data_IF_124691978488
#
_entry.id   IF_124691978488
#
_cell.length_a   1.000
_cell.length_b   1.000
_cell.length_c   1.000
_cell.angle_alpha   90.00
_cell.angle_beta   90.00
_cell.angle_gamma   90.00
#
_symmetry.space_group_name_H-M   'P 1'
#
loop_
_entity.id
_entity.type
_entity.pdbx_description
1 polymer ?
#
# COMPACT_ATOMS: atom_id res chain seq x y z
N UNK A 1 -73.93 -54.23 3.20
CA UNK A 1 -73.08 -54.37 1.45
C UNK A 1 -72.19 -53.47 1.51
N UNK A 2 -70.68 -53.44 1.80
CA UNK A 2 -69.64 -52.45 1.76
C UNK A 2 -69.64 -51.79 0.39
N UNK A 3 -69.41 -50.50 0.86
CA UNK A 3 -68.90 -49.45 -0.03
C UNK A 3 -67.37 -49.48 0.02
N UNK A 4 -66.84 -49.62 -1.08
CA UNK A 4 -64.92 -49.63 -0.94
C UNK A 4 -65.14 -48.34 -1.71
N UNK A 5 -64.46 -46.95 -0.54
CA UNK A 5 -63.80 -45.96 -1.16
C UNK A 5 -62.21 -46.17 -1.60
N UNK A 6 -62.00 -46.19 -2.80
CA UNK A 6 -60.36 -45.99 -3.18
C UNK A 6 -59.56 -44.13 -2.85
N UNK A 7 -58.37 -44.54 -2.25
CA UNK A 7 -57.87 -43.62 -1.79
C UNK A 7 -57.00 -43.35 -2.79
N UNK A 8 -56.98 -42.14 -3.26
CA UNK A 8 -55.98 -41.98 -4.44
C UNK A 8 -54.60 -41.14 -3.89
N UNK A 9 -53.60 -42.10 -3.43
CA UNK A 9 -52.23 -41.00 -3.46
C UNK A 9 -51.46 -40.05 -4.09
N UNK A 10 -51.29 -38.87 -3.96
CA UNK A 10 -50.89 -37.26 -4.79
C UNK A 10 -49.49 -37.85 -4.01
N UNK A 11 -48.60 -38.17 -4.75
CA UNK A 11 -47.57 -38.22 -4.59
C UNK A 11 -46.68 -37.04 -4.72
N UNK A 12 -46.68 -35.60 -4.20
CA UNK A 12 -45.92 -34.39 -4.26
C UNK A 12 -44.44 -34.79 -4.00
N UNK A 13 -44.10 -34.25 -5.23
CA UNK A 13 -42.58 -34.40 -5.49
C UNK A 13 -41.70 -33.11 -5.56
N UNK A 14 -41.24 -33.02 -4.16
CA UNK A 14 -40.26 -31.74 -3.71
C UNK A 14 -39.75 -31.76 -4.70
N UNK A 15 -39.39 -31.28 -6.05
CA UNK A 15 -37.93 -31.19 -6.79
C UNK A 15 -37.27 -29.97 -5.90
N UNK A 16 -36.14 -30.50 -5.03
CA UNK A 16 -34.92 -29.60 -4.19
C UNK A 16 -34.21 -29.22 -5.40
N UNK A 17 -34.48 -28.17 -6.37
CA UNK A 17 -32.71 -27.30 -7.04
C UNK A 17 -31.68 -26.72 -6.46
N UNK A 18 -30.91 -27.27 -6.45
CA UNK A 18 -29.85 -25.92 -5.93
C UNK A 18 -30.13 -24.61 -5.60
N UNK A 19 -30.54 -23.89 -4.64
CA UNK A 19 -30.75 -22.34 -4.07
C UNK A 19 -29.49 -22.26 -4.71
N UNK A 20 -29.55 -20.93 -5.68
CA UNK A 20 -28.92 -19.48 -6.16
C UNK A 20 -28.63 -19.08 -5.11
N UNK A 21 -27.61 -19.30 -4.46
CA UNK A 21 -26.41 -18.13 -3.77
C UNK A 21 -27.07 -16.78 -4.11
N UNK A 22 -28.11 -16.10 -3.40
CA UNK A 22 -27.80 -14.77 -3.79
C UNK A 22 -26.63 -14.03 -3.17
N UNK A 23 -25.86 -13.82 -4.01
CA UNK A 23 -24.74 -12.60 -3.34
C UNK A 23 -25.62 -11.47 -2.93
N UNK A 24 -25.82 -11.22 -1.98
CA UNK A 24 -26.47 -9.72 -1.45
C UNK A 24 -25.12 -9.13 -1.41
N UNK A 25 -25.55 -8.42 -1.80
CA UNK A 25 -24.18 -6.40 -1.94
C UNK A 25 -24.65 -6.52 -0.69
N UNK A 26 -23.40 -6.43 0.29
CA UNK A 26 -24.02 -6.16 2.29
C UNK A 26 -22.77 -4.49 1.25
N UNK A 27 -23.93 -3.97 2.45
CA UNK A 27 -23.04 -2.36 2.50
C UNK A 27 -22.17 -2.78 3.21
N UNK A 28 -20.57 -2.64 2.86
CA UNK A 28 -19.58 -2.91 3.35
C UNK A 28 -19.67 -2.24 5.11
N UNK A 29 -19.75 -2.65 6.32
CA UNK A 29 -19.70 -2.50 7.18
C UNK A 29 -18.59 -1.98 7.89
N UNK A 30 -18.06 -0.78 8.56
CA UNK A 30 -16.38 -0.72 8.82
C UNK A 30 -15.73 -1.85 9.83
N UNK A 31 -16.85 -3.30 10.66
CA UNK A 31 -15.76 -3.99 11.37
C UNK A 31 -15.39 -5.27 9.78
N UNK A 32 -16.29 -4.85 8.60
CA UNK A 32 -16.11 -6.21 7.52
C UNK A 32 -15.09 -6.20 6.67
N UNK A 33 -14.89 -4.48 6.29
CA UNK A 33 -13.67 -3.68 5.90
C UNK A 33 -12.45 -4.05 6.57
N UNK A 34 -12.24 -3.56 8.29
CA UNK A 34 -11.06 -3.91 9.00
C UNK A 34 -10.93 -5.75 9.03
N UNK A 35 -11.94 -6.23 8.80
CA UNK A 35 -11.80 -7.98 8.92
C UNK A 35 -10.90 -8.22 6.66
N UNK A 36 -10.83 -7.33 5.99
CA UNK A 36 -11.27 -7.71 4.84
C UNK A 36 -9.45 -7.38 4.79
N UNK A 37 -8.61 -6.07 5.12
CA UNK A 37 -7.45 -5.74 5.06
C UNK A 37 -6.69 -6.66 6.05
N UNK A 38 -7.36 -6.52 7.16
CA UNK A 38 -6.41 -7.71 8.16
C UNK A 38 -5.99 -8.91 7.77
N UNK A 39 -6.91 -9.67 7.10
CA UNK A 39 -6.91 -11.24 6.13
C UNK A 39 -5.85 -10.98 4.72
N UNK A 40 -6.16 -9.88 3.86
CA UNK A 40 -5.40 -9.99 2.64
C UNK A 40 -4.03 -9.79 3.16
N UNK A 41 -3.50 -8.43 4.16
CA UNK A 41 -2.25 -8.23 4.55
C UNK A 41 -2.25 -7.05 5.65
N UNK A 42 -2.06 -8.22 6.66
CA UNK A 42 -1.79 -7.53 8.16
C UNK A 42 -0.90 -5.98 8.38
N UNK A 43 -0.14 -6.19 7.48
CA UNK A 43 0.80 -5.29 7.38
C UNK A 43 0.16 -3.86 7.11
N UNK A 44 -0.88 -4.16 6.29
CA UNK A 44 -1.48 -2.81 5.86
C UNK A 44 -2.45 -1.88 7.17
N UNK A 45 -2.94 -3.14 8.08
CA UNK A 45 -3.69 -2.44 9.35
C UNK A 45 -2.66 -2.15 10.55
N UNK A 46 -0.73 -2.41 10.21
CA UNK A 46 0.18 -2.08 11.42
C UNK A 46 0.90 -0.70 10.65
N UNK A 47 1.30 0.18 12.23
CA UNK A 47 2.03 1.29 11.95
C UNK A 47 1.05 2.72 11.28
N UNK A 48 -0.11 2.27 11.71
CA UNK A 48 -1.20 3.17 11.01
C UNK A 48 -0.68 4.68 11.97
N UNK A 49 -0.86 5.84 11.67
CA UNK A 49 -1.32 6.96 12.46
C UNK A 49 -1.92 7.22 13.79
N UNK A 50 -2.02 7.72 14.74
CA UNK A 50 -3.07 7.54 15.64
C UNK A 50 -3.78 8.88 15.73
N UNK A 51 -3.70 9.87 14.43
CA UNK A 51 -4.27 11.01 14.07
C UNK A 51 -6.29 10.42 14.35
N UNK A 52 -7.38 11.11 14.46
CA UNK A 52 -8.42 11.10 14.99
C UNK A 52 -8.96 10.91 13.56
N UNK A 53 -10.08 10.43 13.53
CA UNK A 53 -10.76 10.19 11.90
C UNK A 53 -12.04 11.44 12.52
N UNK A 54 -12.52 12.19 11.38
CA UNK A 54 -13.61 13.00 11.61
C UNK A 54 -14.12 12.80 10.02
N UNK A 55 -15.49 13.36 10.24
CA UNK A 55 -16.51 12.99 8.79
C UNK A 55 -17.51 14.09 8.60
N UNK A 56 -16.29 15.31 9.04
CA UNK A 56 -17.07 16.64 8.72
C UNK A 56 -15.55 17.68 8.51
N UNK A 57 -15.59 18.33 7.90
CA UNK A 57 -14.57 19.41 7.74
C UNK A 57 -13.99 19.01 6.33
N UNK A 58 -12.57 19.77 5.80
CA UNK A 58 -12.03 19.07 4.59
C UNK A 58 -11.45 17.63 4.38
N UNK A 59 -10.78 17.78 5.61
CA UNK A 59 -9.90 16.20 5.62
C UNK A 59 -10.41 15.45 6.86
N UNK A 60 -10.80 13.88 6.49
CA UNK A 60 -11.29 12.87 7.26
C UNK A 60 -9.65 12.66 8.56
N UNK A 61 -8.82 12.60 7.49
CA UNK A 61 -7.26 12.17 8.40
C UNK A 61 -6.51 13.65 7.97
N UNK A 62 -6.10 13.99 9.32
CA UNK A 62 -4.75 14.91 8.73
C UNK A 62 -3.16 14.30 9.90
N UNK A 63 -2.46 14.29 9.17
CA UNK A 63 -1.03 13.72 9.56
C UNK A 63 0.17 14.91 9.65
N UNK A 64 0.67 15.11 10.57
CA UNK A 64 2.41 15.50 9.94
C UNK A 64 3.37 14.86 11.07
N UNK A 65 4.10 14.16 10.78
CA UNK A 65 5.28 13.21 10.82
C UNK A 65 6.28 14.16 10.83
N UNK A 66 6.94 14.28 12.06
CA UNK A 66 8.64 15.07 11.14
C UNK A 66 8.28 16.48 9.85
N UNK A 67 8.93 16.09 8.87
CA UNK A 67 8.72 16.89 7.83
C UNK A 67 7.70 16.03 6.86
N UNK A 68 7.13 15.59 7.11
CA UNK A 68 6.26 14.77 5.96
C UNK A 68 4.72 14.84 6.66
N UNK A 69 3.93 15.48 5.83
CA UNK A 69 2.39 15.14 6.00
C UNK A 69 1.32 14.83 4.87
N UNK A 70 0.41 13.96 5.63
CA UNK A 70 -0.38 12.92 4.58
C UNK A 70 -2.02 13.86 4.92
N UNK A 71 -3.06 13.96 4.10
CA UNK A 71 -4.39 14.19 4.00
C UNK A 71 -5.00 13.71 3.61
N UNK A 72 -6.23 13.22 4.37
CA UNK A 72 -7.33 12.10 3.40
C UNK A 72 -8.40 12.77 3.29
N UNK A 73 -8.99 13.37 2.36
CA UNK A 73 -10.29 14.68 2.74
C UNK A 73 -11.30 13.47 3.00
N UNK A 74 -12.63 14.51 3.50
CA UNK A 74 -13.61 14.16 4.07
C UNK A 74 -14.51 13.52 2.67
N UNK A 75 -14.33 14.50 1.55
CA UNK A 75 -14.69 13.99 0.34
C UNK A 75 -13.68 13.16 -0.53
N UNK A 76 -13.87 12.22 -1.32
CA UNK A 76 -13.62 11.10 -1.97
C UNK A 76 -12.70 12.21 -3.61
N UNK A 77 -13.47 12.70 -4.08
CA UNK A 77 -13.06 13.72 -4.87
C UNK A 77 -12.02 14.74 -4.53
N UNK A 78 -11.77 15.08 -3.58
CA UNK A 78 -10.31 16.40 -3.32
C UNK A 78 -9.34 15.18 -3.43
N UNK A 79 -8.97 14.00 -3.55
CA UNK A 79 -7.78 13.35 -3.62
C UNK A 79 -6.83 13.49 -2.55
N UNK A 80 -6.23 11.74 -2.33
CA UNK A 80 -5.41 12.15 -0.79
C UNK A 80 -4.11 13.10 -1.28
N UNK A 81 -3.49 13.80 -0.53
CA UNK A 81 -2.10 14.23 -0.39
C UNK A 81 -0.88 13.76 0.10
N UNK A 82 -0.08 13.83 -0.12
CA UNK A 82 1.23 13.53 0.63
C UNK A 82 2.18 14.21 0.28
N UNK A 83 3.06 14.93 1.05
CA UNK A 83 3.71 16.28 0.73
C UNK A 83 5.26 16.01 2.03
N UNK A 84 6.13 17.00 1.67
CA UNK A 84 7.09 17.01 2.56
C UNK A 84 7.46 18.34 2.36
N UNK A 85 7.81 19.10 3.80
CA UNK A 85 8.03 20.33 4.43
C UNK A 85 9.25 20.84 3.08
N UNK A 86 8.99 21.87 2.76
CA UNK A 86 9.97 23.06 1.92
C UNK A 86 10.46 21.84 0.57
N UNK A 87 9.68 20.71 0.35
CA UNK A 87 9.62 20.00 -1.13
C UNK A 87 8.28 20.02 -1.78
N UNK A 88 8.11 18.44 -2.40
CA UNK A 88 7.50 18.00 -3.74
C UNK A 88 5.75 18.26 -2.50
N UNK A 89 4.84 17.80 -3.22
CA UNK A 89 3.72 17.68 -3.27
C UNK A 89 3.30 16.82 -3.90
N UNK A 90 2.62 15.50 -3.85
CA UNK A 90 1.95 14.38 -4.66
C UNK A 90 0.42 14.29 -3.99
N UNK A 91 -0.72 14.73 -5.19
CA UNK A 91 -1.98 14.08 -4.86
C UNK A 91 -2.79 13.30 -6.05
N UNK A 92 -3.04 11.99 -4.67
CA UNK A 92 -3.77 10.48 -6.48
C UNK A 92 -4.60 11.46 -5.88
N UNK A 93 -5.77 11.23 -6.86
CA UNK A 93 -6.96 10.91 -6.96
C UNK A 93 -7.52 9.92 -6.90
N UNK A 94 -8.87 9.77 -6.39
CA UNK A 94 -9.30 8.08 -5.65
C UNK A 94 -10.51 7.47 -6.99
N UNK A 95 -10.13 5.85 -7.29
CA UNK A 95 -11.13 5.31 -7.94
C UNK A 95 -12.49 5.91 -7.82
N UNK A 96 -14.01 6.15 -9.05
CA UNK A 96 -14.94 6.32 -8.88
C UNK A 96 -15.13 7.31 -7.73
N UNK A 97 -14.36 8.32 -7.79
CA UNK A 97 -14.79 9.71 -6.34
C UNK A 97 -15.85 10.50 -6.92
N UNK A 98 -16.45 10.57 -8.16
CA UNK A 98 -17.67 11.31 -8.46
C UNK A 98 -18.54 10.59 -7.75
N UNK A 99 -18.95 9.34 -7.87
CA UNK A 99 -20.34 8.48 -6.99
C UNK A 99 -19.64 8.02 -5.78
N UNK A 100 -18.70 8.22 -5.02
CA UNK A 100 -18.65 7.90 -4.08
C UNK A 100 -18.94 8.39 -2.85
N UNK A 101 -19.62 7.54 -2.20
CA UNK A 101 -19.61 8.48 -0.61
C UNK A 101 -19.17 8.90 0.16
N UNK A 102 -19.21 9.81 1.02
CA UNK A 102 -17.60 10.70 2.04
C UNK A 102 -17.50 9.89 2.75
N UNK A 103 -16.29 10.44 3.34
CA UNK A 103 -15.49 9.57 4.33
C UNK A 103 -16.07 8.82 5.43
N UNK A 104 -16.14 7.58 5.77
CA UNK A 104 -16.55 6.60 6.88
C UNK A 104 -15.81 5.87 7.75
N UNK A 105 -15.21 6.69 9.08
CA UNK A 105 -14.58 5.83 10.13
C UNK A 105 -14.38 4.22 10.02
N UNK A 106 -13.49 3.99 9.67
CA UNK A 106 -12.90 2.00 9.34
C UNK A 106 -12.34 1.61 11.65
N UNK A 107 -11.27 2.78 11.50
CA UNK A 107 -10.61 2.97 12.88
C UNK A 107 -9.79 4.32 12.79
N UNK A 108 -8.98 4.85 14.09
CA UNK A 108 -7.75 5.75 13.79
C UNK A 108 -7.18 5.31 11.94
N UNK A 109 -6.47 6.37 11.77
CA UNK A 109 -5.73 6.51 10.62
C UNK A 109 -6.27 5.84 8.97
N UNK A 110 -7.54 5.01 9.58
CA UNK A 110 -8.36 4.55 8.51
C UNK A 110 -9.80 4.63 8.09
N UNK A 111 -9.98 5.34 6.90
CA UNK A 111 -11.95 6.05 6.44
C UNK A 111 -12.06 5.01 4.99
N UNK A 112 -13.24 5.02 4.65
CA UNK A 112 -13.80 4.03 3.37
C UNK A 112 -14.36 5.32 2.97
N UNK A 113 -14.69 4.75 1.50
CA UNK A 113 -15.42 5.76 0.36
C UNK A 113 -16.00 4.47 -0.57
N UNK A 114 -17.77 4.74 -0.23
CA UNK A 114 -18.51 3.16 -0.97
C UNK A 114 -18.28 3.99 -2.52
N UNK A 115 -17.86 3.38 -3.63
CA UNK A 115 -17.78 3.52 -4.69
C UNK A 115 -19.25 3.09 -5.46
N UNK A 116 -20.12 2.23 -4.74
CA UNK A 116 -21.48 2.11 -5.24
C UNK A 116 -21.38 0.98 -6.35
N UNK A 117 -20.38 0.27 -6.88
CA UNK A 117 -19.97 -0.31 -7.72
C UNK A 117 -19.60 -1.61 -7.39
N UNK A 118 -19.54 -2.28 -6.24
CA UNK A 118 -19.34 -3.67 -5.19
C UNK A 118 -17.53 -3.36 -5.10
N UNK A 119 -17.01 -2.00 -5.30
CA UNK A 119 -15.62 -2.11 -4.51
C UNK A 119 -15.61 -0.60 -3.80
N UNK A 120 -15.21 -0.59 -2.66
CA UNK A 120 -14.88 0.73 -1.46
C UNK A 120 -13.24 1.07 -1.69
N UNK A 121 -13.13 2.56 -1.72
CA UNK A 121 -11.72 2.53 -1.47
C UNK A 121 -11.53 2.69 0.20
N UNK A 122 -10.54 2.24 0.50
CA UNK A 122 -10.10 1.94 2.16
C UNK A 122 -8.95 2.76 2.26
N UNK A 123 -8.54 4.11 2.41
CA UNK A 123 -7.12 4.43 2.75
C UNK A 123 -6.74 4.81 4.60
N UNK A 124 -6.01 3.76 4.42
CA UNK A 124 -4.88 3.62 5.79
C UNK A 124 -3.99 4.14 5.83
N UNK A 125 -3.87 5.66 6.19
CA UNK A 125 -2.78 6.55 6.51
C UNK A 125 -1.74 5.85 7.44
N UNK A 126 -0.35 5.56 7.80
CA UNK A 126 0.57 5.40 8.11
C UNK A 126 1.63 6.44 9.22
N UNK A 127 1.81 5.83 10.04
CA UNK A 127 2.79 6.63 10.67
C UNK A 127 3.95 7.39 10.23
N UNK A 128 4.17 6.81 9.48
CA UNK A 128 5.38 7.71 8.48
C UNK A 128 5.08 8.81 7.41
N UNK A 129 3.44 9.04 7.17
CA UNK A 129 3.05 9.67 6.30
C UNK A 129 2.47 9.24 5.41
N UNK A 130 2.78 7.96 4.96
CA UNK A 130 2.81 6.84 3.56
C UNK A 130 1.24 6.52 3.68
N UNK A 131 0.89 6.30 2.85
CA UNK A 131 -0.90 5.82 2.29
C UNK A 131 -0.97 4.79 1.54
N UNK A 132 -1.74 3.66 2.20
CA UNK A 132 -2.20 2.52 1.59
C UNK A 132 -3.84 2.77 0.79
N UNK A 133 -3.74 2.86 -0.19
CA UNK A 133 -5.06 3.55 -0.68
C UNK A 133 -5.92 1.93 -0.89
N UNK A 134 -6.11 1.24 -0.29
CA UNK A 134 -6.64 0.06 -0.71
C UNK A 134 -7.98 -0.09 -1.46
N UNK A 135 -8.43 -0.99 -2.18
CA UNK A 135 -9.64 -1.77 -2.86
C UNK A 135 -10.21 -2.70 -2.17
N UNK A 136 -11.16 -2.63 -1.61
CA UNK A 136 -12.20 -3.88 -1.20
C UNK A 136 -12.77 -4.08 -2.30
N UNK A 137 -12.67 -5.23 -3.03
CA UNK A 137 -13.28 -5.80 -3.94
C UNK A 137 -14.71 -6.94 -3.02
N UNK A 138 -15.89 -6.45 -3.14
CA UNK A 138 -16.77 -7.25 -2.41
C UNK A 138 -17.49 -8.62 -3.80
N UNK A 139 -17.23 -8.15 -4.66
CA UNK A 139 -17.51 -9.80 -5.71
C UNK A 139 -17.31 -9.52 -7.21
N UNK A 140 -17.50 -10.43 -8.45
CA UNK A 140 -16.58 -10.72 -9.66
C UNK A 140 -17.82 -9.24 -10.39
N UNK A 141 -18.95 -8.80 -9.98
CA UNK A 141 -19.27 -7.63 -10.79
C UNK A 141 -18.78 -6.28 -10.07
N UNK A 142 -17.68 -6.16 -9.41
CA UNK A 142 -17.03 -4.94 -9.65
C UNK A 142 -16.03 -4.87 -10.46
N UNK A 143 -15.40 -3.52 -10.83
CA UNK A 143 -15.04 -3.56 -11.60
C UNK A 143 -13.34 -4.08 -11.73
N UNK A 144 -12.81 -4.23 -12.96
CA UNK A 144 -11.20 -4.76 -12.91
C UNK A 144 -10.52 -3.81 -12.84
N UNK A 145 -10.83 -2.47 -13.44
CA UNK A 145 -9.71 -1.34 -13.75
C UNK A 145 -9.95 -0.32 -12.28
N UNK A 146 -8.70 0.16 -11.71
CA UNK A 146 -9.02 1.46 -10.92
C UNK A 146 -8.14 2.47 -11.22
N UNK A 147 -8.63 3.66 -11.16
CA UNK A 147 -7.94 4.54 -12.04
C UNK A 147 -7.59 5.80 -10.89
N UNK A 148 -6.10 6.20 -10.70
CA UNK A 148 -5.66 7.23 -10.27
C UNK A 148 -4.79 7.99 -11.06
N UNK A 149 -5.57 9.45 -10.74
CA UNK A 149 -4.65 10.66 -11.09
C UNK A 149 -3.52 11.27 -10.80
N UNK A 150 -1.97 10.97 -10.75
CA UNK A 150 -1.16 11.82 -9.64
C UNK A 150 -1.06 12.79 -10.37
N UNK A 151 -1.56 14.43 -9.63
CA UNK A 151 -0.73 15.30 -9.29
C UNK A 151 0.51 15.30 -9.04
N UNK A 152 1.29 16.12 -9.23
CA UNK A 152 3.05 15.64 -9.53
C UNK A 152 3.09 17.69 -9.63
N UNK A 153 4.51 17.40 -9.01
CA UNK A 153 5.36 19.25 -8.76
C UNK A 153 5.12 19.23 -10.52
N UNK A 154 5.36 20.75 -11.01
CA UNK A 154 5.32 20.81 -12.46
C UNK A 154 7.11 20.68 -12.88
N UNK A 155 6.74 19.86 -14.02
CA UNK A 155 8.33 19.57 -14.94
C UNK A 155 8.73 18.16 -13.97
N UNK A 156 7.82 17.38 -12.94
CA UNK A 156 7.92 15.94 -12.91
C UNK A 156 7.34 14.89 -13.93
N UNK A 157 8.14 13.66 -14.00
CA UNK A 157 7.64 12.86 -14.35
C UNK A 157 7.20 11.36 -13.77
N UNK A 158 6.13 10.40 -14.14
CA UNK A 158 5.97 9.15 -14.00
C UNK A 158 6.85 8.01 -14.36
N UNK A 159 7.56 7.31 -13.91
CA UNK A 159 8.25 6.29 -14.31
C UNK A 159 7.86 4.92 -13.65
N UNK A 160 6.97 3.73 -14.74
CA UNK A 160 7.11 2.39 -14.45
C UNK A 160 8.31 1.85 -14.37
N UNK A 161 8.52 1.52 -13.21
CA UNK A 161 10.28 0.78 -12.97
C UNK A 161 9.93 -1.00 -13.10
N UNK A 162 11.00 -1.58 -13.59
CA UNK A 162 11.06 -2.84 -14.23
C UNK A 162 10.02 -3.79 -12.66
N UNK A 163 9.88 -3.25 -11.56
CA UNK A 163 9.77 -4.26 -10.11
C UNK A 163 8.17 -3.84 -9.91
N UNK A 164 7.67 -3.23 -10.87
CA UNK A 164 6.02 -2.98 -11.41
C UNK A 164 5.54 -1.68 -10.36
N UNK A 165 6.58 -0.57 -9.66
CA UNK A 165 6.36 0.50 -8.95
C UNK A 165 6.38 1.54 -10.02
N UNK A 166 5.69 2.73 -9.67
CA UNK A 166 5.64 4.04 -10.19
C UNK A 166 6.87 4.67 -9.35
N UNK A 167 7.72 5.52 -9.70
CA UNK A 167 8.31 6.48 -9.62
C UNK A 167 8.34 8.00 -10.01
N UNK A 168 7.89 8.66 -8.89
CA UNK A 168 8.11 10.12 -9.20
C UNK A 168 9.64 11.39 -9.52
N UNK A 169 9.67 11.65 -10.47
CA UNK A 169 11.21 11.54 -10.75
C UNK A 169 10.73 13.45 -11.08
N UNK A 170 11.54 14.77 -10.09
CA UNK A 170 11.69 15.84 -10.79
C UNK A 170 12.28 16.47 -11.88
N UNK A 171 12.08 17.67 -12.21
CA UNK A 171 12.23 17.64 -13.67
C UNK A 171 14.18 17.63 -13.65
N UNK A 172 14.96 17.57 -12.38
CA UNK A 172 16.56 16.77 -12.35
C UNK A 172 16.91 15.46 -12.21
N UNK A 173 15.54 14.83 -12.20
CA UNK A 173 15.70 13.14 -12.52
C UNK A 173 15.97 12.82 -11.04
N UNK A 174 15.54 13.52 -9.59
CA UNK A 174 15.41 13.28 -8.83
C UNK A 174 14.59 12.81 -7.99
N UNK A 175 14.45 11.43 -7.61
CA UNK A 175 13.34 10.69 -6.83
C UNK A 175 12.52 12.01 -5.73
N UNK A 176 11.36 11.72 -5.49
CA UNK A 176 10.36 12.84 -4.63
C UNK A 176 9.43 11.85 -4.16
N UNK A 177 9.20 10.64 -4.58
CA UNK A 177 8.37 9.70 -4.06
C UNK A 177 7.53 8.47 -5.32
N UNK A 178 6.49 8.44 -4.78
CA UNK A 178 5.88 7.30 -5.75
C UNK A 178 4.78 6.07 -5.22
N UNK A 179 4.62 5.56 -5.92
CA UNK A 179 3.89 4.11 -5.79
C UNK A 179 4.70 2.92 -5.58
N UNK A 180 4.41 2.24 -4.42
CA UNK A 180 5.20 0.74 -4.67
C UNK A 180 4.44 -0.50 -5.02
N UNK A 181 5.13 -1.33 -5.63
CA UNK A 181 4.64 -2.08 -6.73
C UNK A 181 3.35 -2.80 -6.09
N UNK A 182 2.42 -3.19 -7.27
CA UNK A 182 0.82 -3.72 -7.04
C UNK A 182 1.08 -4.87 -6.53
N UNK A 183 -0.17 -4.95 -5.36
CA UNK A 183 -0.85 -6.49 -4.73
C UNK A 183 -1.87 -6.57 -5.01
N UNK A 184 -2.02 -7.62 -4.82
CA UNK A 184 -4.13 -7.95 -4.72
C UNK A 184 -3.78 -9.24 -4.27
N UNK A 185 -4.57 -9.53 -2.91
CA UNK A 185 -4.44 -10.44 -2.75
C UNK A 185 -6.89 -11.14 -2.05
N UNK A 186 -6.55 -12.26 -2.04
CA UNK A 186 -8.45 -12.65 -1.53
C UNK A 186 -8.52 -12.87 -0.39
N UNK A 187 -9.43 -13.04 -0.16
CA UNK A 187 -9.68 -13.43 1.39
C UNK A 187 -9.51 -14.59 1.72
N UNK A 188 -8.42 -15.18 1.37
CA UNK A 188 -7.96 -16.28 1.96
C UNK A 188 -6.21 -16.17 2.04
N UNK A 189 -6.02 -14.75 1.02
CA UNK A 189 -4.42 -14.00 1.14
C UNK A 189 -4.01 -14.96 0.42
N UNK A 190 -4.99 -15.21 -0.52
CA UNK A 190 -4.02 -15.76 -1.94
C UNK A 190 -3.62 -14.82 -3.54
N UNK A 191 -2.96 -14.48 -3.23
CA UNK A 191 -2.37 -13.78 -4.47
C UNK A 191 -3.44 -13.86 -5.77
N UNK A 192 -3.76 -12.59 -5.99
CA UNK A 192 -4.67 -12.68 -7.12
C UNK A 192 -3.69 -11.55 -8.41
N UNK A 193 -3.51 -11.74 -9.78
CA UNK A 193 -3.03 -11.33 -10.66
C UNK A 193 -3.32 -9.81 -10.84
N UNK A 194 -2.54 -8.92 -10.69
CA UNK A 194 -2.60 -7.50 -10.82
C UNK A 194 -1.11 -6.78 -11.48
N UNK A 195 -1.52 -5.42 -11.87
CA UNK A 195 -0.19 -4.67 -12.76
C UNK A 195 -1.17 -3.32 -12.56
N UNK A 196 -0.03 -2.50 -12.50
CA UNK A 196 -0.51 -1.20 -12.92
C UNK A 196 -0.04 -0.99 -14.46
N UNK A 197 -1.20 -0.23 -15.06
CA UNK A 197 -0.25 0.58 -16.39
C UNK A 197 -0.20 2.16 -16.16
N UNK A 198 0.49 2.54 -16.91
CA UNK A 198 0.92 4.14 -17.03
C UNK A 198 0.69 4.63 -18.29
N UNK A 199 0.23 5.55 -18.03
CA UNK A 199 -0.13 6.73 -19.72
C UNK A 199 -0.24 8.38 -18.70
N UNK A 200 1.22 9.06 -19.28
CA UNK A 200 1.35 10.47 -18.32
C UNK A 200 1.62 10.09 -16.67
N UNK A 201 0.11 10.82 -16.64
CA UNK A 201 0.41 11.16 -14.44
C UNK A 201 -1.16 9.96 -14.44
N UNK A 202 -1.66 9.51 -15.56
CA UNK A 202 -3.01 8.65 -14.72
C UNK A 202 -2.51 6.96 -15.28
N UNK A 203 -2.41 6.70 -13.43
CA UNK A 203 -2.11 5.54 -13.16
C UNK A 203 -3.34 4.64 -12.71
N UNK A 204 -3.31 3.30 -13.91
CA UNK A 204 -4.22 2.40 -13.55
C UNK A 204 -3.83 0.94 -12.98
N UNK A 205 -4.48 0.50 -11.61
CA UNK A 205 -4.58 -0.51 -11.29
C UNK A 205 -5.51 -1.87 -11.87
N UNK A 206 -5.06 -2.89 -12.61
CA UNK A 206 -5.65 -3.64 -13.30
C UNK A 206 -5.86 -5.06 -12.33
N UNK A 207 -6.81 -4.99 -11.44
CA UNK A 207 -6.75 -6.77 -10.75
C UNK A 207 -7.52 -7.72 -11.47
N UNK A 208 -7.05 -8.46 -11.71
CA UNK A 208 -7.13 -10.06 -12.73
C UNK A 208 -8.27 -10.92 -11.26
N UNK A 209 -9.41 -10.12 -10.42
CA UNK A 209 -10.21 -10.85 -9.96
C UNK A 209 -11.37 -11.90 -10.28
N UNK A 210 -11.54 -12.18 -11.99
CA UNK A 210 -13.21 -13.11 -11.76
C UNK A 210 -12.52 -13.63 -12.79
N UNK A 211 -12.02 -14.70 -11.68
CA UNK A 211 -11.85 -16.28 -11.67
C UNK A 211 -12.46 -16.64 -10.70
N UNK A 212 -12.59 -18.93 -11.20
CA UNK A 212 -13.60 -19.24 -10.28
C UNK A 212 -12.95 -19.75 -9.18
N UNK A 213 -11.22 -19.36 -8.87
CA UNK A 213 -10.52 -19.58 -7.41
C UNK A 213 -10.42 -18.85 -7.05
N UNK A 214 -11.08 -17.41 -7.31
CA UNK A 214 -10.96 -16.06 -6.16
C UNK A 214 -11.84 -16.27 -5.15
N UNK A 215 -11.90 -15.65 -3.90
CA UNK A 215 -12.25 -16.20 -2.87
C UNK A 215 -12.72 -14.61 -2.50
N UNK A 216 -13.44 -13.71 -2.55
CA UNK A 216 -14.05 -12.70 -2.09
C UNK A 216 -14.20 -12.37 -0.61
N UNK A 217 -14.04 -11.21 0.07
CA UNK A 217 -13.27 -9.94 -1.01
C UNK A 217 -12.00 -9.97 -1.31
N UNK A 218 -11.81 -9.45 -2.28
CA UNK A 218 -10.87 -9.04 -2.82
C UNK A 218 -9.82 -7.87 -2.35
N UNK A 219 -8.59 -7.50 -1.50
CA UNK A 219 -8.35 -6.31 -1.30
C UNK A 219 -6.96 -6.16 -2.03
N UNK A 220 -6.89 -5.11 -2.78
CA UNK A 220 -5.84 -4.33 -4.02
C UNK A 220 -5.31 -2.91 -3.23
N UNK A 221 -3.62 -3.09 -3.66
CA UNK A 221 -3.33 -1.86 -2.67
C UNK A 221 -2.59 -0.83 -4.10
N UNK A 222 -2.60 0.91 -4.32
CA UNK A 222 -1.75 0.98 -4.21
C UNK A 222 -1.04 1.79 -3.01
N UNK A 223 -0.45 1.64 -2.42
CA UNK A 223 0.85 2.03 -1.81
C UNK A 223 1.66 3.26 -1.99
N UNK A 224 1.04 4.54 -1.88
CA UNK A 224 1.84 5.94 -1.73
C UNK A 224 2.76 5.99 -0.80
N UNK A 225 4.07 6.81 -1.21
CA UNK A 225 4.85 7.16 -0.16
C UNK A 225 6.13 8.11 -0.91
N UNK A 226 6.43 8.28 0.34
CA UNK A 226 7.73 9.46 0.23
C UNK A 226 9.19 9.45 0.95
N UNK A 227 8.73 9.24 1.96
CA UNK A 227 9.37 8.51 3.22
C UNK A 227 10.07 7.38 3.13
N UNK A 228 11.72 7.16 3.06
CA UNK A 228 12.26 5.52 2.53
C UNK A 228 12.77 5.13 4.57
N UNK A 229 13.16 5.94 4.91
CA UNK A 229 13.57 5.69 6.32
C UNK A 229 13.25 6.33 7.36
N UNK A 230 12.44 5.63 8.28
CA UNK A 230 11.91 5.97 9.31
C UNK A 230 12.76 6.60 10.51
N UNK A 231 14.01 5.32 10.66
CA UNK A 231 14.63 5.51 11.80
C UNK A 231 16.05 5.53 12.09
N UNK A 232 17.01 6.58 12.29
CA UNK A 232 18.47 5.13 12.51
C UNK A 232 18.71 5.60 14.03
N UNK A 233 19.35 4.33 14.51
CA UNK A 233 20.21 4.71 15.96
C UNK A 233 21.00 4.38 15.27
N UNK A 234 21.88 5.40 16.20
CA UNK A 234 23.70 5.51 16.59
C UNK A 234 24.13 4.47 17.75
N UNK A 235 24.59 3.61 17.36
CA UNK A 235 25.94 2.33 18.75
C UNK A 235 26.64 2.96 18.43
N UNK A 236 27.48 3.07 20.13
CA UNK A 236 28.75 2.92 20.19
C UNK A 236 29.64 2.00 20.22
N UNK A 237 30.20 1.47 19.59
CA UNK A 237 31.51 0.46 19.99
C UNK A 237 32.63 0.55 20.21
N UNK A 238 33.51 -0.49 20.27
CA UNK A 238 34.99 -0.62 20.61
C UNK A 238 35.81 -0.34 19.48
N UNK A 239 34.95 -0.58 18.09
CA UNK A 239 35.66 -0.26 17.04
C UNK A 239 35.29 0.81 16.06
N UNK A 240 34.14 1.46 16.43
CA UNK A 240 33.61 2.49 15.72
C UNK A 240 32.14 2.73 16.06
N UNK A 241 31.07 3.91 15.35
CA UNK A 241 29.64 3.39 15.20
C UNK A 241 29.14 2.75 14.48
N UNK A 242 27.83 1.63 14.74
CA UNK A 242 26.86 1.03 14.18
C UNK A 242 25.78 2.33 14.12
N UNK A 243 25.16 1.97 12.75
CA UNK A 243 24.18 2.63 12.68
C UNK A 243 22.85 1.44 11.95
N UNK A 244 21.66 1.77 12.93
CA UNK A 244 21.20 0.79 12.69
C UNK A 244 19.63 1.38 11.83
N UNK A 245 19.83 1.12 10.95
CA UNK A 245 18.65 1.86 9.86
C UNK A 245 17.53 1.08 9.71
N UNK A 246 16.29 1.39 10.09
CA UNK A 246 15.46 0.84 9.91
C UNK A 246 14.52 2.07 8.35
N UNK A 247 14.27 1.01 7.73
CA UNK A 247 13.30 1.20 6.31
C UNK A 247 12.26 1.60 6.56
N UNK A 248 11.32 2.85 6.48
CA UNK A 248 9.91 2.38 6.19
C UNK A 248 9.35 0.76 5.32
N UNK A 249 7.99 0.73 5.53
CA UNK A 249 7.43 -0.14 4.54
C UNK A 249 7.32 0.05 3.14
N UNK A 250 7.41 1.29 2.62
CA UNK A 250 8.01 1.53 1.47
C UNK A 250 9.13 1.54 0.84
N UNK A 251 9.93 2.23 1.87
CA UNK A 251 11.57 2.61 1.97
C UNK A 251 12.03 0.41 1.38
N UNK A 252 11.39 -0.16 1.65
CA UNK A 252 11.77 -1.89 1.44
C UNK A 252 11.37 -2.50 -0.02
N UNK A 253 10.26 -1.72 -0.43
CA UNK A 253 10.29 -1.69 -2.26
C UNK A 253 11.11 -0.78 -2.75
N UNK A 254 11.13 0.31 -2.20
CA UNK A 254 12.54 1.36 -3.24
C UNK A 254 12.60 0.49 -4.04
N UNK A 255 13.03 1.08 -5.70
CA UNK A 255 13.92 0.98 -7.10
C UNK A 255 15.12 1.33 -6.38
N UNK A 256 15.93 0.66 -7.26
CA UNK A 256 17.49 1.11 -7.41
C UNK A 256 17.77 2.53 -7.48
N UNK A 257 17.28 3.48 -7.87
CA UNK A 257 17.43 4.88 -8.23
C UNK A 257 17.50 5.29 -7.08
N UNK A 258 16.22 5.31 -6.05
CA UNK A 258 15.65 5.18 -5.23
C UNK A 258 16.87 4.93 -4.02
N UNK A 259 17.49 4.35 -3.73
CA UNK A 259 18.91 3.87 -2.89
C UNK A 259 19.74 5.03 -2.69
N UNK A 260 20.20 5.93 -3.40
CA UNK A 260 20.54 7.39 -3.06
C UNK A 260 20.02 8.37 -2.24
N UNK A 261 18.90 8.46 -2.65
CA UNK A 261 18.09 8.64 -2.18
C UNK A 261 18.00 8.77 -0.76
N UNK A 262 17.12 7.37 -0.36
CA UNK A 262 17.01 6.80 0.84
C UNK A 262 18.81 7.38 1.85
N UNK A 263 19.76 6.62 1.09
CA UNK A 263 21.22 6.94 2.10
C UNK A 263 21.50 8.01 2.74
N UNK A 264 20.80 9.34 1.56
CA UNK A 264 20.38 10.39 1.77
C UNK A 264 19.70 10.47 3.56
N UNK A 265 18.78 10.19 3.18
CA UNK A 265 17.77 9.99 4.73
C UNK A 265 18.55 9.21 6.04
N UNK A 266 19.63 8.49 5.69
CA UNK A 266 20.09 8.08 6.58
C UNK A 266 21.77 9.21 7.04
N UNK A 267 21.81 9.78 6.22
CA UNK A 267 23.04 10.56 6.41
C UNK A 267 22.11 11.97 7.12
N UNK A 268 20.90 12.47 6.97
CA UNK A 268 20.36 13.25 7.78
C UNK A 268 19.74 13.45 8.94
N UNK A 269 19.68 11.80 8.73
CA UNK A 269 18.60 11.35 9.94
C UNK A 269 19.77 11.08 11.65
N UNK A 270 21.14 10.53 10.89
CA UNK A 270 22.20 10.45 11.57
C UNK A 270 23.32 11.06 11.74
N UNK A 271 23.06 12.00 11.12
CA UNK A 271 23.53 13.85 11.17
C UNK A 271 25.43 13.23 10.56
N UNK A 272 25.07 12.30 9.14
CA UNK A 272 26.70 11.55 8.63
C UNK A 272 27.03 12.21 7.47
N UNK A 273 28.63 12.78 7.44
CA UNK A 273 28.62 12.50 5.64
C UNK A 273 28.95 11.28 5.16
N UNK A 274 28.44 11.21 3.76
CA UNK A 274 28.74 10.30 2.82
C UNK A 274 29.67 9.40 2.36
N UNK A 275 30.06 8.14 3.06
CA UNK A 275 31.04 7.37 2.83
C UNK A 275 30.83 6.19 1.86
N UNK A 276 31.30 5.93 1.17
CA UNK A 276 31.50 4.92 0.39
C UNK A 276 31.02 3.29 0.79
N UNK A 277 32.46 3.12 1.66
CA UNK A 277 31.41 1.81 2.67
C UNK A 277 30.63 1.48 3.09
N UNK A 278 29.95 3.00 3.74
CA UNK A 278 28.47 2.83 4.56
C UNK A 278 26.94 2.64 3.31
N UNK A 279 27.66 3.14 2.20
CA UNK A 279 26.74 3.09 1.24
C UNK A 279 26.71 1.75 0.65
N UNK A 280 27.41 1.54 0.26
CA UNK A 280 28.05 0.21 -0.19
C UNK A 280 27.21 -1.11 0.82
N UNK A 281 27.22 -0.90 2.07
CA UNK A 281 26.63 -1.75 3.12
C UNK A 281 25.06 -1.39 3.10
N UNK A 282 25.04 0.03 3.13
CA UNK A 282 23.24 0.08 2.98
C UNK A 282 22.50 -0.64 1.64
N UNK A 283 23.25 -0.50 0.42
CA UNK A 283 22.33 -0.89 -1.06
C UNK A 283 22.73 -2.60 -0.91
N UNK A 284 23.39 -3.08 0.06
CA UNK A 284 23.56 -4.75 -0.38
C UNK A 284 22.39 -4.99 0.31
N UNK A 285 21.57 -4.45 1.42
CA UNK A 285 20.07 -4.45 2.10
C UNK A 285 19.35 -4.80 1.24
N UNK A 286 18.80 -3.41 0.43
CA UNK A 286 17.16 -3.84 -0.74
C UNK A 286 18.11 -4.62 -1.86
N UNK A 287 18.88 -5.04 -1.71
CA UNK A 287 19.35 -5.93 -3.49
C UNK A 287 19.46 -7.31 -2.57
N UNK A 288 19.01 -7.57 -1.45
CA UNK A 288 19.54 -8.90 -0.82
C UNK A 288 18.24 -9.31 -0.29
N UNK A 289 17.41 -10.49 -1.18
CA UNK A 289 16.28 -11.21 -0.50
C UNK A 289 15.88 -11.51 0.80
N UNK A 290 17.57 -11.66 1.36
CA UNK A 290 17.72 -12.10 2.74
C UNK A 290 17.20 -10.82 3.90
N UNK A 291 18.38 -10.30 3.74
CA UNK A 291 18.85 -8.69 4.27
C UNK A 291 17.37 -7.92 4.19
N UNK A 292 16.83 -7.31 3.11
CA UNK A 292 15.80 -6.80 2.89
C UNK A 292 14.27 -6.69 3.86
N UNK A 293 14.52 -7.88 4.72
CA UNK A 293 13.07 -8.43 5.66
C UNK A 293 13.59 -8.41 6.70
N UNK A 294 14.66 -7.90 6.77
CA UNK A 294 15.42 -7.21 8.18
C UNK A 294 14.63 -6.42 9.13
N UNK A 295 14.25 -6.36 10.28
CA UNK A 295 13.84 -5.04 10.50
C UNK A 295 14.42 -4.20 10.75
N UNK A 296 15.83 -4.57 11.14
CA UNK A 296 17.10 -2.91 10.83
C UNK A 296 18.14 -3.55 9.94
N UNK A 297 18.59 -2.29 9.36
CA UNK A 297 19.89 -2.58 8.31
C UNK A 297 21.40 -1.98 9.13
N UNK A 298 22.25 -2.52 9.99
CA UNK A 298 23.21 -2.39 10.12
C UNK A 298 24.50 -1.90 9.39
N UNK A 299 24.80 -0.94 9.63
CA UNK A 299 26.04 -0.14 8.80
C UNK A 299 27.01 -0.11 9.89
N UNK A 300 28.25 -0.72 9.92
CA UNK A 300 29.41 -0.64 10.50
C UNK A 300 30.66 0.24 9.88
N UNK A 301 30.98 1.88 10.76
CA UNK A 301 32.05 2.49 10.44
C UNK A 301 33.20 2.39 10.23
N UNK A 302 33.60 0.89 10.73
CA UNK A 302 34.95 0.32 10.52
C UNK A 302 35.12 -0.63 9.71
N UNK A 303 33.93 -0.95 9.14
CA UNK A 303 34.19 -1.98 7.67
C UNK A 303 35.03 -1.26 6.59
N UNK A 304 35.40 -2.05 5.98
CA UNK A 304 36.84 -1.33 4.45
C UNK A 304 35.53 -1.27 3.45
N UNK A 305 36.28 -0.23 2.67
CA UNK A 305 35.87 0.03 2.00
C UNK A 305 36.04 -1.32 0.42
N UNK A 306 35.59 -2.25 0.39
CA UNK A 306 35.56 -3.27 -0.54
C UNK A 306 34.53 -2.87 -2.05
N UNK A 307 33.58 -2.07 -2.15
CA UNK A 307 32.89 -2.01 -2.95
C UNK A 307 31.90 -3.26 -2.96
N UNK A 308 30.29 -3.30 -3.62
CA UNK A 308 29.27 -3.46 -3.51
C UNK A 308 29.38 -5.11 -3.56
N UNK A 309 30.06 -4.98 -4.47
CA UNK A 309 30.03 -6.84 -4.90
C UNK A 309 30.63 -7.50 -4.04
N UNK A 310 31.68 -7.56 -3.47
CA UNK A 310 32.13 -7.93 -2.47
C UNK A 310 31.53 -7.59 -0.92
N UNK A 311 30.62 -6.59 -0.94
CA UNK A 311 30.07 -6.58 0.25
C UNK A 311 28.55 -7.38 0.24
N UNK A 312 28.24 -7.94 -0.94
CA UNK A 312 27.28 -8.53 -1.22
C UNK A 312 27.78 -10.12 -0.93
N UNK A 313 29.13 -10.45 -1.50
CA UNK A 313 30.13 -11.66 -1.30
C UNK A 313 30.17 -12.06 0.37
N UNK A 314 30.09 -10.96 1.01
CA UNK A 314 30.47 -11.16 2.35
C UNK A 314 28.61 -10.98 3.35
N UNK A 315 27.74 -10.72 2.76
CA UNK A 315 26.26 -11.14 3.06
C UNK A 315 25.87 -9.81 3.82
N UNK A 316 26.93 -8.55 3.10
CA UNK A 316 26.93 -7.23 3.61
C UNK A 316 27.23 -6.80 5.03
N UNK A 317 28.33 -7.93 4.98
CA UNK A 317 29.36 -7.38 6.22
C UNK A 317 30.84 -7.60 5.59
N UNK A 318 31.14 -6.92 5.32
CA UNK A 318 32.71 -6.74 4.79
C UNK A 318 33.34 -7.12 5.84
#
# INVERSE_FOLDING_TARGET
MSTVATASLVALGLATGPAAVANATVDPRPNDLRTALTSAEPETVENLSDAPVTQTGEYAIAVLEDDVSATVPVKARDGITISREGGSAIRLSLPFSEEADDAVAVMDGVVSYDNKNGSTTVPAVKEDGSVAVNTVIDGAHAPLRYDYELDVPEGSSLELTSDGSVVVLDAQGEFVGGVAPPWAKDAQGTPVPTHYELDGTELVQVVEHRSEDVVYPVVADPYLGIKLISKVQTVNEKKGKRYKVTPTLYGRTMPVLAHRPAFQEVQDIAKIKFRQNLYDQFRCHPLSGIAIVKGTWNLESWRPNVGLAKTMAKKCNP
#
